data_IF_172674959567
#
_entry.id   IF_172674959567
#
_cell.length_a   1.000
_cell.length_b   1.000
_cell.length_c   1.000
_cell.angle_alpha   90.00
_cell.angle_beta   90.00
_cell.angle_gamma   90.00
#
_symmetry.space_group_name_H-M   'P 1'
#
loop_
_entity.id
_entity.type
_entity.pdbx_description
1 polymer ?
#
# COMPACT_ATOMS: atom_id res chain seq x y z
N UNK A 1 -14.87 20.58 -37.31
CA UNK A 1 -15.06 19.71 -36.73
C UNK A 1 -16.04 18.98 -36.79
N UNK A 2 -16.85 17.87 -35.86
CA UNK A 2 -17.89 17.45 -36.15
C UNK A 2 -17.85 17.58 -34.34
N UNK A 3 -19.09 18.16 -34.17
CA UNK A 3 -19.31 18.37 -32.55
C UNK A 3 -20.30 17.23 -32.03
N UNK A 4 -20.10 16.56 -31.24
CA UNK A 4 -21.39 15.80 -30.65
C UNK A 4 -21.50 16.06 -29.36
N UNK A 5 -22.55 16.39 -28.96
CA UNK A 5 -23.11 16.99 -27.71
C UNK A 5 -23.12 16.10 -26.60
N UNK A 6 -23.29 15.02 -27.21
CA UNK A 6 -23.43 13.38 -26.46
C UNK A 6 -22.58 13.29 -25.82
N UNK A 7 -21.24 13.01 -26.72
CA UNK A 7 -19.88 12.36 -26.28
C UNK A 7 -19.20 13.13 -26.03
N UNK A 8 -19.60 14.86 -25.70
CA UNK A 8 -18.84 15.85 -24.94
C UNK A 8 -19.61 15.52 -23.57
N UNK A 9 -20.54 15.25 -23.08
CA UNK A 9 -21.43 15.10 -22.19
C UNK A 9 -20.87 14.04 -21.27
N UNK A 10 -20.97 12.69 -22.19
CA UNK A 10 -19.96 11.72 -21.33
C UNK A 10 -19.12 11.41 -20.96
N UNK A 11 -17.79 12.44 -22.39
CA UNK A 11 -16.77 12.45 -21.74
C UNK A 11 -16.27 13.15 -20.16
N UNK A 12 -17.11 14.39 -19.89
CA UNK A 12 -17.36 15.50 -19.51
C UNK A 12 -18.01 14.74 -17.71
N UNK A 13 -18.42 13.92 -17.85
CA UNK A 13 -19.11 12.81 -16.79
C UNK A 13 -18.04 12.25 -16.10
N UNK A 14 -17.50 11.49 -17.35
CA UNK A 14 -16.36 10.58 -16.72
C UNK A 14 -15.32 11.27 -15.79
N UNK A 15 -14.98 12.51 -16.64
CA UNK A 15 -13.91 13.22 -15.81
C UNK A 15 -14.33 13.90 -14.51
N UNK A 16 -15.54 14.36 -14.51
CA UNK A 16 -16.18 14.33 -12.91
C UNK A 16 -15.90 13.23 -11.82
N UNK A 17 -16.69 12.20 -12.68
CA UNK A 17 -16.46 11.06 -11.88
C UNK A 17 -14.69 10.49 -11.65
N UNK A 18 -14.06 10.36 -12.30
CA UNK A 18 -12.52 10.50 -11.98
C UNK A 18 -11.82 11.42 -10.93
N UNK A 19 -12.18 12.63 -11.37
CA UNK A 19 -11.76 13.63 -10.32
C UNK A 19 -12.44 13.46 -8.92
N UNK A 20 -13.98 12.96 -8.48
CA UNK A 20 -14.41 12.41 -7.67
C UNK A 20 -14.13 11.45 -6.98
N UNK A 21 -13.19 10.56 -7.71
CA UNK A 21 -12.42 9.05 -7.28
C UNK A 21 -11.54 9.41 -6.18
N UNK A 22 -10.56 10.52 -6.96
CA UNK A 22 -9.36 11.13 -6.63
C UNK A 22 -9.26 12.21 -5.65
N UNK A 23 -10.74 12.81 -5.17
CA UNK A 23 -10.70 13.56 -4.22
C UNK A 23 -10.32 12.79 -2.77
N UNK A 24 -9.65 13.21 -2.07
CA UNK A 24 -9.66 12.50 -0.61
C UNK A 24 -9.14 11.04 -0.69
N UNK A 25 -8.50 10.71 -1.74
CA UNK A 25 -8.02 9.43 -1.54
C UNK A 25 -6.40 9.49 -0.91
N UNK A 26 -6.68 8.86 0.45
CA UNK A 26 -4.91 9.10 1.07
C UNK A 26 -4.05 7.88 0.79
N UNK A 27 -2.86 8.08 0.88
CA UNK A 27 -2.01 6.85 0.46
C UNK A 27 -1.57 6.35 2.10
N UNK A 28 -1.84 5.30 1.45
CA UNK A 28 -1.47 3.91 2.69
C UNK A 28 -0.66 3.05 2.48
N UNK A 29 0.55 3.16 3.23
CA UNK A 29 1.90 1.91 3.24
C UNK A 29 1.04 0.63 3.66
N UNK A 30 0.94 -0.30 2.80
CA UNK A 30 0.71 -2.27 3.21
C UNK A 30 1.73 -2.64 3.99
N UNK A 31 1.97 -2.67 5.26
CA UNK A 31 2.57 -3.52 6.08
C UNK A 31 2.53 -4.78 6.24
N UNK A 32 3.32 -5.61 5.65
CA UNK A 32 2.68 -7.34 5.78
C UNK A 32 4.45 -8.11 5.61
N UNK A 33 3.97 -9.21 6.02
CA UNK A 33 5.15 -10.20 6.07
C UNK A 33 5.55 -10.43 4.96
N UNK A 34 6.80 -11.04 4.37
CA UNK A 34 7.13 -10.88 3.03
C UNK A 34 7.78 -12.12 3.20
N UNK A 35 9.26 -12.36 4.20
CA UNK A 35 10.03 -13.67 4.60
C UNK A 35 9.10 -14.28 4.77
N UNK A 36 9.84 -16.03 4.55
CA UNK A 36 9.00 -17.19 5.09
C UNK A 36 8.52 -17.61 3.64
N UNK A 37 7.20 -18.06 3.47
CA UNK A 37 6.36 -18.48 2.36
C UNK A 37 6.02 -17.08 1.44
N UNK A 38 6.64 -16.62 0.79
CA UNK A 38 7.00 -15.42 -0.08
C UNK A 38 6.01 -15.39 -0.91
N UNK A 39 5.42 -16.65 -1.59
CA UNK A 39 3.95 -16.55 -2.30
C UNK A 39 2.83 -16.43 -1.88
N UNK A 40 2.46 -17.00 -0.41
CA UNK A 40 1.35 -16.80 0.29
C UNK A 40 1.68 -15.67 0.30
N UNK A 41 2.62 -15.05 1.41
CA UNK A 41 2.59 -13.76 1.98
C UNK A 41 2.23 -12.27 0.73
N UNK A 42 2.81 -13.04 -0.35
CA UNK A 42 2.69 -12.14 -1.44
C UNK A 42 1.28 -11.68 -2.10
N UNK A 43 0.77 -13.16 -2.14
CA UNK A 43 -1.26 -13.16 -2.45
C UNK A 43 -2.32 -12.81 -1.22
N UNK A 44 -1.03 -12.96 -0.33
CA UNK A 44 -1.99 -12.28 1.39
C UNK A 44 -1.77 -10.27 1.07
N UNK A 45 -0.68 -9.80 0.86
CA UNK A 45 -0.49 -8.38 0.14
C UNK A 45 -1.01 -7.85 -0.60
N UNK A 46 -1.44 -8.26 -2.06
CA UNK A 46 -2.29 -8.61 -2.69
C UNK A 46 -4.09 -8.15 -2.31
N UNK A 47 -4.24 -9.09 -1.41
CA UNK A 47 -5.57 -8.96 -0.64
C UNK A 47 -5.51 -7.55 0.09
N UNK A 48 -4.72 -7.31 0.64
CA UNK A 48 -4.68 -6.21 1.69
C UNK A 48 -4.79 -4.61 0.85
N UNK A 49 -3.48 -4.90 -0.82
CA UNK A 49 -4.26 -4.13 -1.35
C UNK A 49 -5.47 -3.74 -1.86
N UNK A 50 -6.55 -4.46 -2.40
CA UNK A 50 -7.27 -4.88 -2.94
C UNK A 50 -8.71 -3.87 -1.63
N UNK A 51 -8.12 -4.44 -0.39
CA UNK A 51 -9.35 -4.08 1.00
C UNK A 51 -8.70 -2.18 1.39
N UNK A 52 -7.48 -1.84 0.50
CA UNK A 52 -7.30 -0.64 1.45
C UNK A 52 -8.22 -0.15 -0.33
N UNK A 53 -8.15 -0.28 -1.32
CA UNK A 53 -8.66 0.35 -2.88
C UNK A 53 -9.82 0.34 -2.38
N UNK A 54 -10.62 -0.78 -2.32
CA UNK A 54 -12.60 -0.58 -1.63
C UNK A 54 -12.40 0.19 -0.52
N UNK A 55 -11.35 0.81 0.36
CA UNK A 55 -11.71 1.90 1.99
C UNK A 55 -10.89 3.02 0.99
N UNK A 56 -11.23 3.33 0.06
CA UNK A 56 -11.19 4.72 -0.71
C UNK A 56 -9.48 4.94 -0.90
N UNK A 57 -8.71 4.65 -0.67
CA UNK A 57 -7.07 4.89 -0.53
C UNK A 57 -6.90 4.41 -1.29
N UNK A 58 -5.31 4.61 -1.52
CA UNK A 58 -3.97 4.27 -2.71
C UNK A 58 -3.09 3.17 -1.62
N UNK A 59 -2.98 2.02 -2.26
CA UNK A 59 -2.00 1.30 -1.55
C UNK A 59 -1.07 1.50 -2.29
N UNK A 60 0.29 1.21 -1.52
CA UNK A 60 1.60 1.31 -1.96
C UNK A 60 2.09 -0.20 -0.85
N UNK A 61 2.36 -0.82 -1.59
CA UNK A 61 2.90 -2.48 -1.23
C UNK A 61 4.65 -2.48 -1.71
N UNK A 62 5.69 -2.22 -1.07
CA UNK A 62 7.05 -2.13 -2.09
C UNK A 62 7.38 -3.49 -2.32
N UNK A 63 6.61 -4.35 -1.33
CA UNK A 63 7.45 -6.05 -0.74
C UNK A 63 6.66 -6.88 -1.87
N UNK A 64 5.62 -5.92 -2.85
CA UNK A 64 5.20 -6.91 -4.10
C UNK A 64 5.66 -6.35 -5.20
N UNK A 65 5.93 -4.84 -5.33
CA UNK A 65 7.01 -4.34 -6.13
C UNK A 65 8.08 -4.86 -6.30
N UNK A 66 9.39 -4.83 -5.65
CA UNK A 66 10.43 -5.09 -5.44
C UNK A 66 11.12 -6.26 -5.64
N UNK A 67 10.33 -7.14 -5.34
CA UNK A 67 10.39 -8.66 -5.71
C UNK A 67 10.39 -9.11 -7.11
N UNK A 68 9.88 -8.37 -7.63
CA UNK A 68 9.67 -8.37 -9.38
C UNK A 68 11.20 -8.27 -9.66
N UNK A 69 12.18 -7.66 -9.51
CA UNK A 69 13.29 -7.24 -9.65
C UNK A 69 14.35 -7.17 -9.14
N UNK A 70 14.47 -7.59 -7.71
CA UNK A 70 15.43 -7.30 -6.74
C UNK A 70 15.45 -9.08 -5.98
N UNK A 71 17.09 -9.38 -5.86
CA UNK A 71 17.21 -10.55 -4.94
C UNK A 71 16.56 -10.61 -3.58
N UNK A 72 16.25 -11.07 -3.14
CA UNK A 72 15.36 -10.85 -1.87
C UNK A 72 16.38 -11.60 -0.65
N UNK A 73 17.28 -13.13 -1.77
CA UNK A 73 18.66 -13.90 -1.32
C UNK A 73 19.71 -13.27 -0.95
N UNK A 74 19.61 -11.93 -1.64
CA UNK A 74 21.08 -10.90 -1.38
C UNK A 74 20.90 -10.23 -0.48
N UNK A 75 21.63 -9.95 0.30
CA UNK A 75 21.73 -9.45 1.80
C UNK A 75 21.61 -7.60 1.62
N UNK A 76 22.70 -7.02 0.51
CA UNK A 76 22.95 -6.05 -0.19
C UNK A 76 21.57 -5.67 -0.54
N UNK A 77 21.09 -6.21 -1.60
CA UNK A 77 19.69 -5.90 -2.62
C UNK A 77 18.61 -6.14 -1.24
N UNK A 78 18.58 -6.95 -0.26
CA UNK A 78 17.10 -6.73 0.47
C UNK A 78 17.61 -5.69 1.56
N UNK A 79 19.03 -4.88 1.95
CA UNK A 79 18.78 -3.98 2.73
C UNK A 79 18.35 -3.04 1.63
N UNK A 80 18.93 -2.94 0.44
CA UNK A 80 18.83 -1.69 -0.47
C UNK A 80 17.15 -1.72 -0.62
N UNK A 81 16.43 -2.79 -0.45
CA UNK A 81 14.93 -2.54 -1.03
C UNK A 81 14.22 -2.14 0.65
N UNK A 82 14.53 -2.58 1.80
CA UNK A 82 14.16 -2.01 3.04
C UNK A 82 14.32 -0.78 3.05
N UNK A 83 15.64 -0.14 2.47
CA UNK A 83 15.84 1.68 2.59
C UNK A 83 14.61 1.91 1.55
N UNK A 84 14.40 1.54 0.54
CA UNK A 84 13.33 2.11 -0.02
C UNK A 84 12.19 2.21 -0.28
N UNK A 85 11.84 0.95 0.59
CA UNK A 85 10.75 0.88 1.53
C UNK A 85 10.58 2.18 2.33
N UNK A 86 11.24 2.17 3.11
CA UNK A 86 11.43 3.94 4.31
C UNK A 86 11.26 4.76 3.34
N UNK A 87 11.94 5.11 2.35
CA UNK A 87 11.43 6.07 1.59
C UNK A 87 10.20 6.16 1.11
N UNK A 88 9.74 5.47 0.50
CA UNK A 88 8.24 5.14 0.24
C UNK A 88 7.22 5.25 1.28
N UNK A 89 7.16 4.70 2.57
CA UNK A 89 6.85 4.89 3.78
C UNK A 89 6.57 6.10 4.04
N UNK A 90 7.87 7.29 3.80
CA UNK A 90 7.54 8.37 4.26
C UNK A 90 6.90 9.37 3.59
N UNK A 91 6.73 9.16 2.37
CA UNK A 91 5.55 9.55 1.62
C UNK A 91 4.17 9.26 1.60
N UNK A 92 3.92 8.27 2.65
CA UNK A 92 2.46 8.11 2.64
C UNK A 92 1.81 8.64 4.00
N UNK A 93 0.53 8.73 3.97
CA UNK A 93 -0.36 8.92 5.11
C UNK A 93 -0.23 8.10 6.11
N UNK A 94 -0.46 7.13 5.90
CA UNK A 94 -0.47 6.11 7.16
C UNK A 94 -0.09 4.86 6.79
N UNK A 95 0.21 4.39 7.75
CA UNK A 95 0.83 2.89 7.73
C UNK A 95 -0.26 1.72 8.30
N UNK A 96 -0.69 0.84 7.50
CA UNK A 96 -1.57 -0.19 7.57
C UNK A 96 -0.84 -1.40 8.13
N UNK A 97 -0.98 -2.30 9.21
CA UNK A 97 -0.36 -3.43 9.36
C UNK A 97 -1.72 -4.06 9.54
N UNK A 98 -0.60 -5.81 8.98
CA UNK A 98 -1.94 -6.73 8.75
C UNK A 98 -1.13 -7.68 9.00
N UNK A 99 -1.93 -8.26 9.89
CA UNK A 99 -1.77 -9.65 10.74
C UNK A 99 -1.19 -9.90 11.84
N UNK A 100 -1.03 -10.96 13.00
CA UNK A 100 -0.60 -10.73 13.92
C UNK A 100 0.63 -10.84 14.24
N UNK A 101 1.90 -12.14 13.19
CA UNK A 101 2.88 -11.90 12.94
C UNK A 101 3.66 -9.95 12.65
N UNK A 102 5.15 -9.99 13.75
CA UNK A 102 5.12 -8.90 12.92
C UNK A 102 6.63 -9.22 12.26
N UNK A 103 7.42 -9.31 12.07
CA UNK A 103 8.77 -9.56 11.22
C UNK A 103 9.89 -8.13 11.15
N UNK A 104 11.14 -8.64 11.13
CA UNK A 104 12.14 -7.48 11.78
C UNK A 104 12.01 -6.38 11.05
N UNK A 105 11.54 -6.64 9.23
CA UNK A 105 11.23 -5.85 8.82
C UNK A 105 10.27 -5.16 8.81
N UNK A 106 9.18 -5.53 9.13
CA UNK A 106 7.89 -4.77 9.62
C UNK A 106 8.14 -3.81 11.07
N UNK A 107 9.06 -4.18 12.08
CA UNK A 107 9.27 -3.27 13.31
C UNK A 107 9.83 -2.36 13.10
N UNK A 108 10.96 -2.22 12.15
CA UNK A 108 11.66 -0.85 10.74
C UNK A 108 10.27 0.05 10.50
N UNK A 109 9.54 -0.52 10.25
CA UNK A 109 8.58 0.51 9.39
C UNK A 109 7.39 1.07 10.24
N UNK A 110 6.74 -0.04 11.46
CA UNK A 110 6.91 0.67 12.43
C UNK A 110 7.00 1.78 13.35
N UNK A 111 8.32 1.35 13.54
CA UNK A 111 9.08 2.42 14.22
C UNK A 111 9.34 3.40 13.72
N UNK A 112 9.73 3.59 12.37
CA UNK A 112 9.61 4.80 10.93
C UNK A 112 8.50 5.24 11.61
N UNK A 113 7.26 4.97 11.37
CA UNK A 113 5.93 5.45 11.33
C UNK A 113 5.86 6.22 12.57
N UNK A 114 6.00 5.67 13.59
CA UNK A 114 6.09 6.19 14.92
C UNK A 114 6.87 7.40 15.07
N UNK A 115 8.08 7.06 15.06
CA UNK A 115 9.01 8.64 14.97
C UNK A 115 8.24 9.86 14.06
N UNK A 116 7.58 9.31 12.92
CA UNK A 116 6.79 10.37 11.70
C UNK A 116 6.05 11.12 12.02
N UNK A 117 5.41 10.65 12.92
CA UNK A 117 4.18 11.02 13.56
C UNK A 117 2.67 10.47 13.00
N UNK A 118 3.16 9.55 11.65
CA UNK A 118 2.01 8.70 11.00
C UNK A 118 1.02 7.73 11.92
N UNK A 119 0.05 8.07 11.14
CA UNK A 119 -1.30 7.12 11.75
C UNK A 119 -0.92 6.17 11.48
N UNK A 120 -0.64 5.14 12.38
CA UNK A 120 -0.69 3.39 12.27
C UNK A 120 -2.16 3.04 13.01
N UNK A 121 -2.43 1.96 11.62
CA UNK A 121 -3.56 1.37 11.90
C UNK A 121 -3.20 -0.36 11.72
N UNK A 122 -4.08 -1.05 12.67
CA UNK A 122 -3.90 -2.60 12.79
C UNK A 122 -5.02 -3.21 11.91
N UNK A 123 -4.75 -4.19 11.32
CA UNK A 123 -5.56 -5.64 10.46
C UNK A 123 -5.18 -6.65 11.34
N UNK A 124 -6.21 -7.64 10.78
CA UNK A 124 -6.06 -9.23 11.39
C UNK A 124 -6.11 -9.42 9.68
N UNK A 125 -5.73 -10.75 9.14
CA UNK A 125 -5.03 -11.26 8.10
C UNK A 125 -6.44 -11.50 7.00
N UNK A 126 -7.62 -11.08 8.35
CA UNK A 126 -9.27 -11.06 7.13
C UNK A 126 -9.76 -9.62 7.15
N UNK A 127 -8.34 -8.81 7.16
CA UNK A 127 -8.94 -7.18 7.51
C UNK A 127 -9.78 -6.76 7.96
N UNK A 128 -10.09 -7.24 9.39
CA UNK A 128 -10.77 -6.59 10.50
C UNK A 128 -9.82 -5.44 10.88
N UNK A 129 -10.12 -4.71 11.44
CA UNK A 129 -9.32 -3.50 11.99
C UNK A 129 -9.70 -3.57 13.64
N UNK A 130 -8.56 -3.59 14.49
CA UNK A 130 -8.13 -3.96 15.40
C UNK A 130 -7.64 -2.74 16.13
N UNK A 131 -7.43 -2.41 17.41
CA UNK A 131 -7.56 -1.67 18.48
C UNK A 131 -5.76 -2.08 19.30
N UNK A 132 -4.48 -1.63 18.93
CA UNK A 132 -3.58 -1.90 19.76
C UNK A 132 -2.78 -0.52 20.38
#
# INVERSE_FOLDING_TARGET
GYYDPTAYEALTKIEQEAKALRAFRPVVYICSPLAGDMLKNQENARTYCRFAVEAGCVPIAPHIYFTQFMNDNDRRERDLALFMDIVLLSKCAELWVFGEKITSGMSIEIEKAKRKGQLIRYFTENCEEVRR
#
